data_IF_808242005499
#
_entry.id   IF_808242005499
#
_cell.length_a   1.000
_cell.length_b   1.000
_cell.length_c   1.000
_cell.angle_alpha   90.00
_cell.angle_beta   90.00
_cell.angle_gamma   90.00
#
_symmetry.space_group_name_H-M   'P 1'
#
loop_
_entity.id
_entity.type
_entity.pdbx_description
1 polymer ?
#
# COMPACT_ATOMS: atom_id res chain seq x y z
N UNK A 1 8.61 -14.04 -19.78
CA UNK A 1 9.39 -12.54 -20.38
C UNK A 1 10.67 -12.85 -20.13
N UNK A 2 11.05 -11.87 -18.68
CA UNK A 2 12.32 -11.90 -18.68
C UNK A 2 13.81 -12.87 -19.28
N UNK A 3 13.28 -14.20 -19.29
CA UNK A 3 13.99 -15.05 -19.73
C UNK A 3 14.11 -14.98 -21.09
N UNK A 4 12.76 -15.09 -21.73
CA UNK A 4 12.62 -15.19 -23.28
C UNK A 4 13.68 -13.76 -23.53
N UNK A 5 13.93 -12.94 -23.00
CA UNK A 5 14.47 -11.53 -23.58
C UNK A 5 16.00 -12.00 -23.62
N UNK A 6 16.71 -12.70 -21.99
CA UNK A 6 17.96 -13.02 -22.17
C UNK A 6 18.35 -14.05 -23.64
N UNK A 7 17.58 -14.61 -23.84
CA UNK A 7 17.68 -16.29 -24.96
C UNK A 7 17.73 -15.71 -26.05
N UNK A 8 17.15 -14.36 -26.00
CA UNK A 8 17.41 -13.39 -27.35
C UNK A 8 18.14 -12.20 -27.77
N UNK A 9 19.21 -12.23 -25.90
CA UNK A 9 20.30 -11.01 -25.91
C UNK A 9 19.62 -10.06 -26.44
N UNK A 10 18.51 -9.26 -25.87
CA UNK A 10 17.69 -8.18 -25.85
C UNK A 10 18.39 -7.85 -24.35
N UNK A 11 18.99 -6.52 -24.37
CA UNK A 11 19.19 -6.05 -23.00
C UNK A 11 18.39 -5.40 -22.54
N UNK A 12 17.79 -5.90 -20.71
CA UNK A 12 16.90 -5.71 -20.43
C UNK A 12 17.34 -4.67 -19.00
N UNK A 13 17.11 -3.45 -19.19
CA UNK A 13 17.57 -2.57 -17.84
C UNK A 13 16.54 -3.01 -16.93
N UNK A 14 15.70 -3.01 -16.56
CA UNK A 14 14.51 -3.07 -15.93
C UNK A 14 13.36 -3.88 -16.24
N UNK A 15 12.33 -5.20 -15.44
CA UNK A 15 11.47 -5.74 -15.52
C UNK A 15 10.65 -4.65 -14.50
N UNK A 16 9.56 -4.10 -14.56
CA UNK A 16 8.39 -3.48 -13.73
C UNK A 16 7.43 -3.83 -14.01
N UNK A 17 6.89 -4.93 -13.04
CA UNK A 17 5.28 -5.21 -12.80
C UNK A 17 4.66 -3.89 -11.81
N UNK A 18 3.05 -4.38 -12.40
CA UNK A 18 2.17 -3.36 -11.81
C UNK A 18 1.50 -4.47 -11.65
N UNK A 19 0.68 -4.27 -9.82
CA UNK A 19 -0.33 -4.95 -9.56
C UNK A 19 0.26 -6.36 -8.83
N UNK A 20 -1.28 -6.37 -7.81
CA UNK A 20 -0.36 -7.45 -6.38
C UNK A 20 0.25 -8.65 -7.06
N UNK A 21 -0.07 -9.56 -8.30
CA UNK A 21 0.73 -10.70 -8.35
C UNK A 21 2.01 -10.30 -8.95
N UNK A 22 2.81 -9.04 -8.78
CA UNK A 22 4.16 -9.24 -8.89
C UNK A 22 4.94 -9.05 -7.70
N UNK A 23 4.55 -8.38 -6.67
CA UNK A 23 4.73 -7.80 -5.17
C UNK A 23 4.70 -9.77 -3.88
N UNK A 24 3.47 -10.53 -4.77
CA UNK A 24 3.29 -11.59 -3.58
C UNK A 24 4.35 -12.64 -3.97
N UNK A 25 4.93 -13.10 -2.46
CA UNK A 25 6.43 -14.04 -2.58
C UNK A 25 5.74 -15.10 -3.23
N UNK A 26 4.25 -15.46 -3.68
CA UNK A 26 4.53 -16.47 -3.96
C UNK A 26 4.49 -16.28 -6.05
N UNK A 27 4.74 -15.07 -6.33
CA UNK A 27 5.40 -14.87 -7.60
C UNK A 27 6.90 -15.31 -7.60
N UNK A 28 7.53 -14.82 -7.08
CA UNK A 28 9.16 -14.79 -6.53
C UNK A 28 9.42 -16.47 -6.47
N UNK A 29 8.81 -16.97 -5.90
CA UNK A 29 9.13 -18.88 -5.17
C UNK A 29 8.41 -19.49 -6.42
N UNK A 30 7.27 -18.93 -7.29
CA UNK A 30 7.40 -19.82 -8.95
C UNK A 30 8.32 -19.51 -9.58
N UNK A 31 8.47 -18.30 -9.86
CA UNK A 31 9.66 -17.97 -10.80
C UNK A 31 11.48 -18.27 -10.68
N UNK A 32 11.07 -18.21 -8.90
CA UNK A 32 12.77 -18.51 -8.52
C UNK A 32 13.98 -17.60 -9.01
N UNK A 33 15.05 -17.82 -9.02
CA UNK A 33 15.77 -17.16 -9.26
C UNK A 33 15.96 -15.68 -10.45
N UNK A 34 15.02 -16.06 -11.53
CA UNK A 34 14.56 -15.29 -12.18
C UNK A 34 14.04 -13.67 -11.71
N UNK A 35 13.19 -13.81 -10.64
CA UNK A 35 12.44 -12.64 -9.60
C UNK A 35 13.75 -11.92 -9.50
N UNK A 36 14.92 -12.08 -9.27
CA UNK A 36 15.78 -11.23 -8.60
C UNK A 36 15.83 -10.07 -9.79
N UNK A 37 16.06 -8.73 -9.31
CA UNK A 37 16.20 -7.59 -9.74
C UNK A 37 14.33 -7.23 -10.68
N UNK A 38 13.75 -8.11 -10.44
CA UNK A 38 12.06 -7.50 -10.93
C UNK A 38 11.60 -6.82 -9.84
N UNK A 39 10.78 -5.41 -10.22
CA UNK A 39 10.58 -4.56 -9.50
C UNK A 39 9.00 -4.54 -9.32
N UNK A 40 7.99 -4.28 -8.70
CA UNK A 40 6.76 -4.14 -8.24
C UNK A 40 6.56 -2.73 -7.38
N UNK A 41 5.41 -2.24 -8.73
CA UNK A 41 4.84 -1.23 -7.91
C UNK A 41 3.17 -1.46 -7.02
N UNK A 42 3.01 -1.16 -6.01
CA UNK A 42 2.29 -1.86 -5.18
C UNK A 42 1.92 -0.54 -3.73
N UNK A 43 1.15 -0.77 -3.26
CA UNK A 43 0.65 -0.27 -1.54
C UNK A 43 1.74 -1.08 -0.50
N UNK A 44 2.08 -0.64 0.50
CA UNK A 44 2.68 -1.02 1.64
C UNK A 44 2.21 -2.20 2.34
N UNK A 45 3.10 -3.29 2.73
CA UNK A 45 2.65 -4.64 3.72
C UNK A 45 3.06 -3.71 4.72
N UNK A 46 2.55 -4.48 6.23
CA UNK A 46 2.81 -4.26 7.06
C UNK A 46 4.48 -4.47 7.79
N UNK A 47 5.33 -4.90 7.19
CA UNK A 47 6.85 -4.31 6.96
C UNK A 47 7.40 -2.90 6.86
N UNK A 48 6.91 -2.58 6.86
CA UNK A 48 7.12 -0.87 6.75
C UNK A 48 8.28 -0.12 7.71
N UNK A 49 9.06 0.92 6.87
CA UNK A 49 10.13 1.62 7.52
C UNK A 49 9.07 2.28 8.46
N UNK A 50 9.84 2.12 9.69
CA UNK A 50 9.61 3.18 10.69
C UNK A 50 9.71 4.96 10.23
N UNK A 51 10.44 5.03 9.64
CA UNK A 51 10.37 6.48 8.99
C UNK A 51 9.24 6.93 7.83
N UNK A 52 8.19 6.45 7.97
CA UNK A 52 7.13 6.24 6.94
C UNK A 52 5.88 6.40 7.82
N UNK A 53 6.33 6.30 9.40
CA UNK A 53 5.40 6.72 10.21
C UNK A 53 5.49 7.53 11.34
N UNK A 54 3.83 8.00 11.58
CA UNK A 54 4.15 8.83 12.27
C UNK A 54 3.78 8.19 13.90
N UNK A 55 4.37 8.60 15.33
CA UNK A 55 4.06 7.72 16.40
C UNK A 55 2.73 7.83 16.43
N UNK A 56 1.49 8.09 15.81
CA UNK A 56 0.54 7.58 16.24
C UNK A 56 0.20 6.42 14.89
N UNK A 57 0.64 6.54 13.64
CA UNK A 57 0.54 5.53 12.79
C UNK A 57 1.92 4.29 13.58
N UNK A 58 2.60 3.85 13.95
CA UNK A 58 3.39 2.79 14.66
C UNK A 58 2.10 2.85 16.00
N UNK A 59 1.78 3.37 16.59
CA UNK A 59 0.81 2.87 17.72
C UNK A 59 -0.24 2.00 17.06
N UNK A 60 -1.14 2.45 15.99
CA UNK A 60 -2.17 2.10 15.16
C UNK A 60 -1.33 0.98 14.82
N UNK A 61 -0.19 0.77 14.16
CA UNK A 61 0.29 -0.28 13.59
C UNK A 61 0.62 -1.74 14.32
N UNK A 62 0.79 -1.03 15.66
CA UNK A 62 1.21 -2.19 16.80
C UNK A 62 -0.18 -2.74 17.15
N UNK A 63 -1.39 -2.10 17.10
CA UNK A 63 -2.49 -2.69 18.02
C UNK A 63 -3.25 -3.33 16.32
N UNK A 64 -3.20 -3.15 15.27
CA UNK A 64 -3.08 -3.83 14.19
C UNK A 64 -2.58 -5.28 13.85
N UNK A 65 -1.07 -5.65 14.17
CA UNK A 65 -0.66 -6.39 14.59
C UNK A 65 -0.91 -7.61 15.26
N UNK A 66 -1.31 -6.88 16.79
CA UNK A 66 -1.70 -7.77 17.36
C UNK A 66 -3.27 -8.15 17.74
N UNK A 67 -3.63 -7.70 16.92
CA UNK A 67 -5.21 -8.12 16.90
C UNK A 67 -5.18 -9.14 15.73
N UNK A 68 -4.44 -8.80 14.78
CA UNK A 68 -4.23 -9.68 13.29
C UNK A 68 -4.25 -11.00 13.77
N UNK A 69 -3.10 -11.01 14.89
CA UNK A 69 -2.33 -12.39 15.46
C UNK A 69 -0.84 -12.92 14.25
N UNK A 70 -1.25 -12.24 13.51
CA UNK A 70 -0.32 -13.04 11.70
C UNK A 70 0.48 -11.78 11.26
N UNK A 71 1.62 -12.10 10.51
CA UNK A 71 1.83 -11.41 9.38
C UNK A 71 0.50 -10.59 8.52
N UNK A 72 0.71 -9.17 8.75
CA UNK A 72 0.11 -8.47 7.15
C UNK A 72 0.37 -8.05 6.23
N UNK A 73 0.23 -9.22 5.09
CA UNK A 73 0.49 -8.93 4.30
C UNK A 73 -0.53 -8.15 3.16
N UNK A 74 -0.28 -7.57 2.08
CA UNK A 74 -0.94 -6.41 1.49
C UNK A 74 -1.85 -6.46 1.14
N UNK A 75 -2.89 -7.69 1.38
CA UNK A 75 -4.42 -7.76 1.09
C UNK A 75 -4.68 -7.38 2.48
N UNK A 76 -4.43 -7.58 3.39
CA UNK A 76 -4.60 -7.94 4.73
C UNK A 76 -4.41 -5.93 5.60
N UNK A 77 -3.29 -5.28 4.95
CA UNK A 77 -3.41 -3.91 5.48
C UNK A 77 -4.39 -3.32 4.15
N UNK A 78 -4.33 -3.90 3.35
CA UNK A 78 -5.20 -2.78 2.30
C UNK A 78 -7.00 -3.10 3.52
N UNK A 79 -7.37 -4.12 3.49
CA UNK A 79 -8.77 -4.25 4.19
C UNK A 79 -8.63 -3.56 5.89
N UNK A 80 -7.36 -3.44 6.48
CA UNK A 80 -7.71 -2.86 7.79
C UNK A 80 -7.51 -1.08 7.66
N UNK A 81 -6.62 -0.58 6.23
CA UNK A 81 -7.07 0.71 6.37
C UNK A 81 -8.19 1.12 5.31
N UNK A 82 -8.17 0.72 4.78
CA UNK A 82 -9.85 1.09 4.49
C UNK A 82 -11.14 0.99 5.09
N UNK A 83 -10.95 -0.75 5.98
CA UNK A 83 -12.25 -0.54 7.09
C UNK A 83 -11.60 0.35 8.53
N UNK A 84 -10.47 0.73 8.65
CA UNK A 84 -10.73 1.62 9.19
C UNK A 84 -10.61 3.16 8.88
N UNK A 85 -10.22 3.73 7.75
CA UNK A 85 -10.80 4.85 7.24
C UNK A 85 -12.50 4.93 7.22
N UNK A 86 -13.47 3.42 6.73
CA UNK A 86 -14.65 3.80 7.18
C UNK A 86 -14.88 3.97 8.24
N UNK A 87 -14.74 2.88 9.23
CA UNK A 87 -15.57 2.62 10.28
C UNK A 87 -15.09 3.62 11.67
N UNK A 88 -13.54 4.09 11.42
CA UNK A 88 -12.76 5.34 12.28
C UNK A 88 -13.06 6.75 11.94
N UNK A 89 -13.09 6.78 10.76
CA UNK A 89 -12.82 8.64 10.31
C UNK A 89 -13.86 8.73 9.69
N UNK A 90 -14.99 7.97 8.72
CA UNK A 90 -16.10 8.48 8.18
C UNK A 90 -17.45 8.32 9.06
N UNK A 91 -17.33 7.23 9.72
CA UNK A 91 -18.52 6.55 10.07
C UNK A 91 -19.61 8.08 11.22
N UNK A 92 -18.33 7.73 12.16
CA UNK A 92 -18.76 8.71 13.37
C UNK A 92 -18.82 10.54 13.00
N UNK A 93 -18.61 10.52 11.76
CA UNK A 93 -19.13 12.09 10.93
C UNK A 93 -19.89 12.37 10.35
N UNK A 94 -20.62 11.19 10.17
CA UNK A 94 -21.93 11.49 9.50
C UNK A 94 -22.96 12.09 10.57
N UNK A 95 -23.92 12.61 9.61
CA UNK A 95 -24.94 13.21 10.66
C UNK A 95 -26.09 13.28 9.92
N UNK A 96 -27.18 13.08 10.59
CA UNK A 96 -28.68 12.53 9.75
C UNK A 96 -28.75 11.06 9.80
N UNK A 97 -29.44 11.05 8.63
CA UNK A 97 -29.64 9.43 8.30
C UNK A 97 -28.76 8.83 7.14
N UNK A 98 -28.17 7.56 7.72
CA UNK A 98 -27.22 7.02 7.07
C UNK A 98 -27.57 6.65 5.80
N UNK A 99 -26.99 7.27 5.04
CA UNK A 99 -27.40 7.11 3.39
C UNK A 99 -26.07 7.41 2.45
N UNK A 100 -26.05 6.84 1.42
CA UNK A 100 -24.40 7.03 0.61
C UNK A 100 -24.35 8.40 0.34
N UNK A 101 -24.98 9.63 0.04
CA UNK A 101 -25.17 11.09 0.21
C UNK A 101 -24.15 11.44 1.66
N UNK A 102 -24.81 10.88 2.62
CA UNK A 102 -23.66 11.34 3.96
C UNK A 102 -22.94 11.05 4.19
N UNK A 103 -22.50 9.79 3.74
CA UNK A 103 -21.35 8.88 3.71
C UNK A 103 -20.11 9.76 3.25
N UNK A 104 -20.47 9.80 1.72
CA UNK A 104 -19.79 10.44 1.07
C UNK A 104 -19.33 12.01 1.80
N UNK A 105 -20.73 13.00 2.31
CA UNK A 105 -19.89 13.94 2.40
C UNK A 105 -18.88 14.24 3.72
N UNK A 106 -19.20 13.05 4.40
CA UNK A 106 -18.55 12.84 5.43
C UNK A 106 -17.14 12.38 5.20
N UNK A 107 -16.78 11.39 4.20
CA UNK A 107 -16.05 10.95 3.79
C UNK A 107 -15.12 12.04 2.92
N UNK A 108 -15.05 12.99 2.33
CA UNK A 108 -14.62 14.25 1.81
C UNK A 108 -14.00 15.33 2.65
N UNK A 109 -14.61 15.75 4.04
CA UNK A 109 -14.17 15.83 5.12
C UNK A 109 -12.81 15.22 5.64
N UNK A 110 -12.56 13.98 5.27
CA UNK A 110 -11.65 13.07 6.06
C UNK A 110 -10.40 13.58 6.01
N UNK A 111 -9.59 14.39 6.99
CA UNK A 111 -7.96 14.66 6.71
C UNK A 111 -6.79 13.52 7.92
N UNK A 112 -6.91 12.77 7.31
CA UNK A 112 -5.84 11.84 8.17
C UNK A 112 -4.35 12.29 7.39
N UNK A 113 -3.47 12.67 8.42
CA UNK A 113 -1.71 12.63 7.96
C UNK A 113 -1.10 11.54 7.20
N UNK A 114 -0.32 12.15 6.36
CA UNK A 114 0.71 11.04 6.14
C UNK A 114 1.82 10.35 7.05
N UNK A 115 1.37 8.76 7.29
CA UNK A 115 2.29 8.65 8.38
C UNK A 115 1.50 7.65 9.56
N UNK A 116 0.21 8.18 9.40
CA UNK A 116 -1.11 8.22 10.43
C UNK A 116 -1.89 6.63 10.13
N UNK A 117 -1.37 6.21 9.03
CA UNK A 117 -2.85 5.09 8.69
C UNK A 117 -1.06 4.08 8.77
N UNK A 118 -1.48 2.73 9.27
CA UNK A 118 -0.43 1.33 9.32
C UNK A 118 0.23 1.35 7.94
N UNK A 119 0.39 1.63 7.05
CA UNK A 119 0.85 1.83 5.67
C UNK A 119 1.67 3.25 5.47
N UNK A 120 2.14 3.92 6.23
CA UNK A 120 1.94 4.95 6.41
C UNK A 120 2.00 6.08 5.33
N UNK A 121 0.86 6.03 5.08
CA UNK A 121 -0.27 6.71 4.10
C UNK A 121 -1.09 7.60 5.07
N UNK A 122 -1.82 8.15 4.39
CA UNK A 122 -2.73 8.79 5.11
C UNK A 122 -4.11 9.24 4.66
N UNK A 123 -5.03 9.92 5.00
CA UNK A 123 -6.50 9.79 4.29
C UNK A 123 -6.95 11.14 3.52
N UNK A 124 -7.04 11.90 2.67
CA UNK A 124 -7.71 13.00 2.02
C UNK A 124 -8.32 12.60 0.28
N UNK A 125 -9.85 12.28 0.43
CA UNK A 125 -10.44 12.48 -0.78
C UNK A 125 -10.04 13.68 -1.88
N UNK A 126 -10.11 13.62 -2.59
CA UNK A 126 -10.22 14.62 -3.51
C UNK A 126 -11.69 15.17 -4.17
N UNK A 127 -11.66 16.24 -3.94
CA UNK A 127 -13.30 16.63 -4.50
C UNK A 127 -13.88 16.95 -5.38
N UNK A 128 -14.83 17.79 -5.77
CA UNK A 128 -15.40 17.49 -7.26
C UNK A 128 -14.78 18.04 -8.31
N UNK A 129 -14.74 17.69 -9.78
CA UNK A 129 -13.43 18.49 -10.91
C UNK A 129 -12.30 18.68 -10.21
N UNK A 130 -11.37 17.95 -9.47
CA UNK A 130 -10.29 17.75 -9.58
C UNK A 130 -10.08 16.21 -10.12
N UNK A 131 -8.67 16.03 -11.16
CA UNK A 131 -8.53 15.28 -12.21
C UNK A 131 -8.20 14.21 -11.34
N UNK A 132 -8.46 13.37 -10.09
CA UNK A 132 -8.54 11.90 -9.06
C UNK A 132 -9.39 12.78 -8.58
N UNK A 133 -10.62 13.03 -9.04
CA UNK A 133 -12.11 12.93 -7.94
C UNK A 133 -12.23 12.00 -7.14
N UNK A 134 -12.50 11.76 -5.59
CA UNK A 134 -12.76 10.66 -5.25
C UNK A 134 -11.87 9.51 -4.88
N UNK A 135 -10.68 9.74 -5.48
CA UNK A 135 -9.68 9.26 -5.10
C UNK A 135 -8.56 10.10 -3.60
N UNK A 136 -8.34 9.06 -2.97
CA UNK A 136 -7.35 9.10 -1.99
C UNK A 136 -6.06 9.91 -2.26
N UNK A 137 -5.88 10.96 -2.58
CA UNK A 137 -4.60 11.74 -2.59
C UNK A 137 -3.32 11.85 -1.19
N UNK A 138 -3.66 10.86 -0.27
CA UNK A 138 -2.54 10.43 0.91
C UNK A 138 -2.24 9.02 0.54
N UNK A 139 -2.83 8.54 -0.26
CA UNK A 139 -2.70 6.67 -0.56
C UNK A 139 -1.24 6.53 -0.75
N UNK A 140 -0.22 5.85 0.57
CA UNK A 140 0.71 5.24 0.46
C UNK A 140 1.25 4.10 -0.84
N UNK A 141 2.08 4.93 -1.80
CA UNK A 141 2.61 3.77 -3.24
C UNK A 141 4.19 3.54 -2.90
N UNK A 142 4.40 2.20 -3.38
CA UNK A 142 5.80 1.66 -2.57
C UNK A 142 6.79 0.90 -4.10
N UNK A 143 7.55 1.55 -4.80
CA UNK A 143 8.05 0.41 -5.25
C UNK A 143 9.41 -0.94 -4.79
N UNK A 144 9.16 -2.25 -4.92
CA UNK A 144 9.74 -2.77 -4.12
C UNK A 144 10.33 -3.47 -5.46
N UNK A 145 11.97 -4.55 -4.87
CA UNK A 145 12.55 -5.26 -5.62
C UNK A 145 12.94 -6.51 -4.87
N UNK A 146 12.90 -7.51 -5.64
CA UNK A 146 13.08 -8.45 -5.52
C UNK A 146 14.66 -8.83 -4.97
N UNK A 147 15.19 -9.42 -3.94
CA UNK A 147 16.76 -9.19 -4.01
C UNK A 147 17.11 -10.38 -3.62
N UNK A 148 16.23 -11.39 -2.94
CA UNK A 148 16.63 -12.56 -3.09
C UNK A 148 15.03 -13.72 -3.64
N UNK A 149 15.13 -14.78 -3.72
CA UNK A 149 13.91 -15.72 -3.91
C UNK A 149 13.20 -15.47 -2.60
N UNK A 150 12.01 -14.82 -3.06
CA UNK A 150 10.88 -14.53 -1.57
C UNK A 150 11.36 -13.62 -0.55
N UNK A 151 12.11 -12.56 -0.97
CA UNK A 151 12.70 -11.73 -0.35
C UNK A 151 12.54 -10.21 -1.04
N UNK A 152 11.40 -9.52 -1.16
CA UNK A 152 11.25 -7.95 -1.56
C UNK A 152 11.72 -6.69 -0.99
N UNK A 153 12.23 -6.18 -1.02
CA UNK A 153 13.04 -5.02 -0.27
C UNK A 153 12.02 -3.65 -0.81
N UNK A 154 12.04 -2.98 -0.08
CA UNK A 154 11.18 -1.48 -0.61
C UNK A 154 12.14 -0.79 -0.89
N UNK A 155 12.49 -0.52 -1.93
CA UNK A 155 13.71 0.97 -2.76
C UNK A 155 12.70 2.36 -2.96
N UNK A 156 11.82 2.40 -3.09
CA UNK A 156 11.47 3.66 -3.57
C UNK A 156 9.85 3.84 -2.77
N UNK A 157 9.47 5.30 -2.09
CA UNK A 157 9.98 6.07 -1.78
C UNK A 157 11.47 6.37 -0.54
N UNK A 158 11.92 6.97 -0.27
CA UNK A 158 13.38 6.92 0.86
C UNK A 158 12.93 6.56 2.17
N UNK A 159 11.69 7.09 2.30
CA UNK A 159 10.59 7.05 3.60
C UNK A 159 10.42 5.79 3.71
N UNK A 160 9.85 4.61 2.91
CA UNK A 160 9.54 3.72 2.97
C UNK A 160 10.81 2.29 2.72
N UNK A 161 12.21 2.94 2.39
CA UNK A 161 12.86 1.98 1.85
C UNK A 161 13.06 0.93 3.04
N UNK A 162 13.79 -0.46 2.83
CA UNK A 162 13.66 -1.66 4.16
C UNK A 162 15.04 -2.13 3.78
#
# INVERSE_FOLDING_TARGET
>A
MGRELLKNHVPLKGAIGTSSAFCMPAFSQRVGAGSIGVYAADKPDGDIAAAALSPAGQALLARAKAAYGGPMEIPAVAGFVGGWTLFHDVLPNTSGSMSAESIRVAALKVDVAAGDSINGGGVKFAGAGALDEGQNTRAAAVVGQWQAVGVMKVVYPPAYRT
#
